data_IF_004029623569
#
_entry.id   IF_004029623569
#
_cell.length_a   1.000
_cell.length_b   1.000
_cell.length_c   1.000
_cell.angle_alpha   90.00
_cell.angle_beta   90.00
_cell.angle_gamma   90.00
#
_symmetry.space_group_name_H-M   'P 1'
#
loop_
_entity.id
_entity.type
_entity.pdbx_description
1 polymer ?
#
# COMPACT_ATOMS: atom_id res chain seq x y z
N UNK A 1 6.29 5.25 11.15
CA UNK A 1 5.34 6.83 11.47
C UNK A 1 4.47 7.07 10.17
N UNK A 2 5.35 7.33 9.37
CA UNK A 2 4.16 8.29 8.00
C UNK A 2 3.60 7.40 7.34
N UNK A 3 3.56 5.83 7.62
CA UNK A 3 2.55 4.61 7.36
C UNK A 3 0.67 4.90 8.32
N UNK A 4 1.23 5.43 9.44
CA UNK A 4 0.26 5.55 9.91
C UNK A 4 -0.99 6.63 9.81
N UNK A 5 0.24 7.47 9.08
CA UNK A 5 -0.48 9.24 8.70
C UNK A 5 -1.23 8.99 7.36
N UNK A 6 -0.42 7.99 6.58
CA UNK A 6 -0.75 8.53 4.92
C UNK A 6 -1.80 7.45 4.47
N UNK A 7 -2.03 6.24 5.26
CA UNK A 7 -3.08 5.39 4.78
C UNK A 7 -4.33 5.76 5.62
N UNK A 8 -4.47 6.10 6.08
CA UNK A 8 -6.26 6.95 6.46
C UNK A 8 -6.23 8.40 5.90
N UNK A 9 -5.14 9.38 5.64
CA UNK A 9 -5.59 10.28 4.77
C UNK A 9 -6.06 9.39 3.06
N UNK A 10 -4.89 8.75 3.11
CA UNK A 10 -5.27 7.74 1.60
C UNK A 10 -7.15 7.73 1.67
N UNK A 11 -7.50 7.00 2.67
CA UNK A 11 -8.99 6.62 2.39
C UNK A 11 -9.81 7.68 2.97
N UNK A 12 -9.63 8.91 3.23
CA UNK A 12 -10.71 9.77 3.47
C UNK A 12 -10.12 10.85 1.92
N UNK A 13 -9.50 10.87 1.84
CA UNK A 13 -9.42 11.71 0.16
C UNK A 13 -9.65 10.54 -0.47
N UNK A 14 -10.09 9.47 -0.73
CA UNK A 14 -10.47 8.80 -1.25
C UNK A 14 -12.42 8.60 -1.42
N UNK A 15 -12.77 9.01 -0.05
CA UNK A 15 -14.30 9.15 -0.15
C UNK A 15 -14.87 10.20 -0.35
N UNK A 16 -13.92 11.24 -0.21
CA UNK A 16 -14.18 13.01 -0.78
C UNK A 16 -13.93 12.80 -2.27
N UNK A 17 -12.93 12.02 -2.62
CA UNK A 17 -12.77 11.83 -4.09
C UNK A 17 -14.48 11.97 -5.36
N UNK A 18 -14.94 10.05 -3.92
CA UNK A 18 -15.73 9.60 -4.76
C UNK A 18 -17.49 10.97 -4.50
N UNK A 19 -17.32 11.90 -3.28
CA UNK A 19 -18.08 12.75 -3.36
C UNK A 19 -18.46 13.70 -4.66
N UNK A 20 -17.37 14.20 -5.19
CA UNK A 20 -17.00 15.18 -5.91
C UNK A 20 -17.38 14.51 -7.32
N UNK A 21 -17.39 13.14 -7.42
CA UNK A 21 -17.59 12.25 -8.91
C UNK A 21 -19.34 11.86 -8.98
N UNK A 22 -20.02 12.08 -7.24
CA UNK A 22 -21.55 11.36 -7.51
C UNK A 22 -21.43 10.15 -7.46
N UNK A 23 -20.46 9.60 -7.00
CA UNK A 23 -20.74 7.60 -7.19
C UNK A 23 -21.15 7.40 -5.80
N UNK A 24 -21.89 6.35 -5.02
CA UNK A 24 -22.32 5.64 -3.78
C UNK A 24 -20.86 5.35 -2.97
N UNK A 25 -20.83 5.77 -2.18
CA UNK A 25 -19.46 5.14 -1.45
C UNK A 25 -20.04 4.21 -0.31
N UNK A 26 -18.51 3.07 -0.37
CA UNK A 26 -19.31 1.97 1.24
C UNK A 26 -19.01 2.72 2.76
N UNK A 27 -18.90 4.24 2.57
CA UNK A 27 -18.94 4.73 3.75
C UNK A 27 -17.40 5.13 4.08
N UNK A 28 -17.14 6.04 4.83
CA UNK A 28 -16.00 7.04 5.13
C UNK A 28 -15.05 5.84 5.92
N UNK A 29 -16.11 5.46 7.16
CA UNK A 29 -15.01 4.43 8.06
C UNK A 29 -14.58 3.24 7.80
N UNK A 30 -15.31 2.34 6.34
CA UNK A 30 -15.09 1.56 5.88
C UNK A 30 -13.52 2.01 4.97
N UNK A 31 -13.45 2.89 4.04
CA UNK A 31 -12.51 3.54 2.96
C UNK A 31 -11.45 3.54 4.10
N UNK A 32 -11.55 4.24 5.11
CA UNK A 32 -10.66 4.20 6.03
C UNK A 32 -9.76 3.15 6.74
N UNK A 33 -10.83 2.19 6.83
CA UNK A 33 -10.11 0.62 7.49
C UNK A 33 -9.47 -0.03 6.42
N UNK A 34 -9.95 0.12 5.34
CA UNK A 34 -9.49 -0.55 3.69
C UNK A 34 -8.17 0.00 3.60
N UNK A 35 -7.94 1.28 3.65
CA UNK A 35 -6.85 1.41 3.37
C UNK A 35 -5.45 1.48 4.04
N UNK A 36 -6.07 2.19 5.44
CA UNK A 36 -5.18 1.95 6.83
C UNK A 36 -4.88 0.62 6.66
N UNK A 37 -5.38 -0.74 6.75
CA UNK A 37 -5.02 -2.38 6.93
C UNK A 37 -4.24 -2.44 5.98
N UNK A 38 -4.99 -2.30 4.87
CA UNK A 38 -3.71 -2.42 3.54
C UNK A 38 -2.13 -2.41 3.43
N UNK A 39 -2.18 -0.88 4.12
CA UNK A 39 -1.13 -0.41 4.02
C UNK A 39 -0.51 -0.39 4.73
N UNK A 40 -0.72 -0.89 6.21
CA UNK A 40 0.16 -1.66 7.14
C UNK A 40 0.29 -2.98 7.00
N UNK A 41 -0.37 -3.65 6.56
CA UNK A 41 0.34 -4.94 5.83
C UNK A 41 1.68 -4.82 4.80
N UNK A 42 1.14 -4.05 4.03
CA UNK A 42 2.35 -3.63 2.93
C UNK A 42 2.94 -3.51 3.79
N UNK A 43 3.34 -2.09 4.72
CA UNK A 43 4.91 -1.46 5.20
C UNK A 43 5.81 -2.10 5.57
N UNK A 44 5.73 -3.04 6.83
CA UNK A 44 6.71 -4.25 7.03
C UNK A 44 7.02 -5.44 6.11
N UNK A 45 6.28 -5.67 5.39
CA UNK A 45 6.66 -6.38 4.11
C UNK A 45 7.54 -5.55 2.90
N UNK A 46 7.63 -4.16 3.01
CA UNK A 46 8.49 -3.37 1.73
C UNK A 46 9.87 -2.74 2.60
N UNK A 47 9.66 -2.84 3.94
CA UNK A 47 10.66 -2.44 4.83
C UNK A 47 11.88 -3.81 4.94
N UNK A 48 11.26 -5.53 4.75
CA UNK A 48 12.42 -6.15 4.58
C UNK A 48 12.64 -6.47 3.22
N UNK A 49 11.72 -6.07 2.01
CA UNK A 49 12.25 -6.48 0.75
C UNK A 49 13.38 -5.20 0.60
N UNK A 50 13.17 -4.02 1.30
CA UNK A 50 13.79 -2.83 0.88
C UNK A 50 15.56 -3.48 1.39
N UNK A 51 15.48 -3.78 2.57
CA UNK A 51 16.87 -4.18 4.00
C UNK A 51 17.24 -5.17 2.68
N UNK A 52 16.90 -6.48 2.21
CA UNK A 52 17.33 -7.29 1.74
C UNK A 52 18.16 -6.83 0.24
N UNK A 53 17.03 -6.02 -0.53
CA UNK A 53 17.67 -5.54 -1.74
C UNK A 53 18.97 -4.76 -1.34
N UNK A 54 18.90 -3.60 -0.54
CA UNK A 54 20.06 -2.66 -0.16
C UNK A 54 21.31 -3.99 -0.03
N UNK A 55 21.37 -4.87 0.73
CA UNK A 55 22.08 -5.74 1.27
C UNK A 55 22.73 -6.85 -0.05
N UNK A 56 22.10 -6.92 -0.74
CA UNK A 56 22.49 -7.37 -1.97
C UNK A 56 23.39 -6.73 -2.96
N UNK A 57 22.83 -5.14 -3.03
CA UNK A 57 23.67 -4.40 -3.76
C UNK A 57 24.55 -4.09 -3.80
N UNK A 58 24.81 -3.49 -2.24
CA UNK A 58 25.92 -3.72 -1.49
C UNK A 58 27.15 -4.49 -1.72
N UNK A 59 26.62 -5.40 -1.53
CA UNK A 59 27.42 -7.11 -1.46
C UNK A 59 28.09 -7.00 -2.93
N UNK A 60 27.27 -7.31 -3.76
CA UNK A 60 27.55 -7.02 -5.40
C UNK A 60 28.48 -5.89 -5.92
N UNK A 61 28.48 -4.65 -5.15
CA UNK A 61 29.42 -3.61 -5.03
C UNK A 61 28.41 -2.47 -6.61
N UNK A 62 26.97 -3.00 -6.56
CA UNK A 62 26.23 -1.94 -7.14
C UNK A 62 25.52 -1.20 -6.55
N UNK A 63 25.31 0.30 -7.33
CA UNK A 63 25.12 1.29 -6.47
C UNK A 63 23.29 1.13 -6.61
N UNK A 64 22.91 0.95 -5.08
CA UNK A 64 21.48 0.99 -5.06
C UNK A 64 20.26 1.59 -5.67
N UNK A 65 20.76 2.89 -5.87
CA UNK A 65 19.75 3.80 -6.49
C UNK A 65 19.36 3.60 -8.35
N UNK A 66 20.36 2.75 -8.77
CA UNK A 66 20.17 2.48 -9.89
C UNK A 66 19.44 0.68 -9.90
N UNK A 67 19.34 0.43 -8.49
CA UNK A 67 18.30 -1.17 -8.98
C UNK A 67 17.51 -1.16 -7.60
N UNK A 68 17.52 -0.67 -6.53
CA UNK A 68 16.70 -1.23 -5.54
C UNK A 68 15.55 -0.16 -5.45
N UNK A 69 15.91 1.00 -5.93
CA UNK A 69 14.79 2.37 -6.11
C UNK A 69 13.94 1.73 -7.22
N UNK A 70 14.48 1.57 -8.38
CA UNK A 70 13.24 0.94 -9.73
C UNK A 70 12.37 -0.53 -8.78
N UNK A 71 13.70 -1.30 -8.73
CA UNK A 71 13.29 -2.74 -8.62
C UNK A 71 12.33 -2.81 -7.04
N UNK A 72 12.37 -2.23 -5.43
CA UNK A 72 11.13 -2.21 -5.25
C UNK A 72 10.15 -1.18 -5.18
N UNK A 73 10.61 -0.14 -5.92
CA UNK A 73 8.96 0.26 -6.36
C UNK A 73 8.21 -0.83 -7.39
N UNK A 74 8.32 -1.32 -8.27
CA UNK A 74 8.05 -2.11 -9.31
C UNK A 74 7.73 -3.35 -8.52
N UNK A 75 7.92 -3.75 -7.16
CA UNK A 75 7.65 -4.48 -6.50
C UNK A 75 6.45 -4.04 -5.34
N UNK A 76 6.23 -3.03 -5.20
CA UNK A 76 5.92 -2.22 -4.16
C UNK A 76 3.97 -2.41 -5.05
N UNK A 77 3.83 -1.98 -6.04
CA UNK A 77 2.70 -1.59 -7.06
C UNK A 77 1.77 -3.18 -6.57
N UNK A 78 2.03 -4.01 -7.29
CA UNK A 78 1.71 -5.17 -7.89
C UNK A 78 0.87 -5.75 -6.09
N UNK A 79 1.79 -5.45 -4.85
CA UNK A 79 2.01 -5.94 -3.99
C UNK A 79 1.08 -5.37 -2.86
N UNK A 80 1.20 -4.30 -3.10
CA UNK A 80 0.03 -2.88 -2.31
C UNK A 80 -1.27 -2.99 -2.82
N UNK A 81 -1.34 -3.29 -4.41
CA UNK A 81 -2.58 -3.70 -5.24
C UNK A 81 -3.21 -4.75 -4.20
N UNK A 82 -2.39 -5.55 -4.03
CA UNK A 82 -3.09 -7.52 -3.78
C UNK A 82 -3.30 -6.54 -2.12
N UNK A 83 -3.23 -6.22 -1.60
CA UNK A 83 -3.40 -6.03 -0.01
C UNK A 83 -4.28 -5.00 -0.40
N UNK A 84 -4.54 -4.23 -1.15
CA UNK A 84 -5.93 -3.03 -1.04
C UNK A 84 -7.10 -4.46 -1.19
N UNK A 85 -6.69 -5.17 -2.10
CA UNK A 85 -8.07 -5.65 -3.02
C UNK A 85 -8.46 -7.01 -2.01
N UNK A 86 -7.10 -7.63 -1.18
CA UNK A 86 -7.83 -8.74 0.05
C UNK A 86 -8.73 -7.73 0.64
N UNK A 87 -8.28 -6.63 1.35
CA UNK A 87 -9.06 -5.85 2.53
C UNK A 87 -10.68 -5.16 1.94
N UNK A 88 -10.65 -5.25 0.77
CA UNK A 88 -11.99 -4.67 0.08
C UNK A 88 -12.88 -5.80 0.22
N UNK A 89 -12.52 -7.13 -0.11
CA UNK A 89 -13.16 -8.28 0.00
C UNK A 89 -13.40 -8.54 1.00
N UNK A 90 -12.69 -8.27 1.94
CA UNK A 90 -12.98 -9.14 3.39
C UNK A 90 -13.67 -8.19 4.17
N UNK A 91 -13.59 -6.86 3.65
CA UNK A 91 -14.57 -5.67 4.70
C UNK A 91 -15.87 -5.72 3.90
N UNK A 92 -15.86 -6.14 2.72
CA UNK A 92 -17.38 -6.01 1.76
C UNK A 92 -17.95 -7.67 2.09
N UNK A 93 -17.55 -8.27 3.00
CA UNK A 93 -18.34 -9.62 2.90
C UNK A 93 -18.17 -10.52 1.48
N UNK A 94 -17.25 -10.22 0.91
CA UNK A 94 -17.37 -10.98 -0.56
C UNK A 94 -16.45 -12.37 -0.45
N UNK A 95 -16.88 -13.61 -0.05
CA UNK A 95 -15.90 -14.87 -0.11
C UNK A 95 -15.95 -15.40 -1.55
N UNK A 96 -14.58 -15.95 -1.24
CA UNK A 96 -14.52 -17.27 -2.65
C UNK A 96 -15.98 -18.19 -2.34
#
# INVERSE_FOLDING_TARGET
>A
ILAIIIYPLIGILAYFGLLVIGVESVGLAKMVFISTSAGLMLTPLMLLIAFYLNTISYRKGLDPDNIVIPLSTSITDPVANTFLVMMVMFTLGLSF
#
